data_IF_564312191593
#
_entry.id   IF_564312191593
#
_cell.length_a   1.000
_cell.length_b   1.000
_cell.length_c   1.000
_cell.angle_alpha   90.00
_cell.angle_beta   90.00
_cell.angle_gamma   90.00
#
_symmetry.space_group_name_H-M   'P 1'
#
loop_
_entity.id
_entity.type
_entity.pdbx_description
1 polymer ?
#
# COMPACT_ATOMS: atom_id res chain seq x y z
N UNK A 1 -21.37 -8.51 -14.59
CA UNK A 1 -19.71 -8.31 -14.13
C UNK A 1 -18.86 -7.50 -14.67
N UNK A 2 -18.71 -7.23 -15.44
CA UNK A 2 -18.16 -5.68 -15.83
C UNK A 2 -18.05 -4.50 -15.13
N UNK A 3 -19.90 -4.31 -14.69
CA UNK A 3 -19.70 -3.32 -13.99
C UNK A 3 -19.76 -3.35 -12.91
N UNK A 4 -19.48 -4.27 -12.23
CA UNK A 4 -19.08 -4.35 -10.87
C UNK A 4 -17.66 -4.55 -10.66
N UNK A 5 -17.03 -5.19 -11.34
CA UNK A 5 -15.72 -5.15 -11.54
C UNK A 5 -14.68 -3.62 -11.40
N UNK A 6 -15.28 -2.69 -12.31
CA UNK A 6 -15.26 -1.35 -12.34
C UNK A 6 -15.46 -0.61 -10.98
N UNK A 7 -16.72 -0.71 -10.33
CA UNK A 7 -17.11 -0.16 -9.11
C UNK A 7 -16.62 -0.61 -8.33
N UNK A 8 -15.95 -1.95 -8.23
CA UNK A 8 -15.25 -2.04 -6.79
C UNK A 8 -13.73 -2.24 -6.98
N UNK A 9 -13.31 -2.18 -8.26
CA UNK A 9 -12.25 -2.14 -8.79
C UNK A 9 -11.45 -0.42 -8.31
N UNK A 10 -12.73 0.19 -8.59
CA UNK A 10 -12.22 1.79 -8.57
C UNK A 10 -12.60 2.06 -7.51
N UNK A 11 -13.69 1.91 -6.40
CA UNK A 11 -13.44 1.96 -4.94
C UNK A 11 -12.22 1.64 -4.05
N UNK A 12 -11.58 0.03 -4.42
CA UNK A 12 -10.69 0.18 -4.18
C UNK A 12 -9.42 0.63 -4.54
N UNK A 13 -8.98 0.95 -5.50
CA UNK A 13 -8.00 1.68 -5.90
C UNK A 13 -8.45 3.43 -5.36
N UNK A 14 -9.41 4.00 -6.00
CA UNK A 14 -9.59 5.31 -4.87
C UNK A 14 -9.29 5.23 -2.97
N UNK A 15 -9.58 4.37 -2.96
CA UNK A 15 -9.44 4.01 -1.03
C UNK A 15 -7.49 4.19 -1.09
N UNK A 16 -6.96 3.08 -1.67
CA UNK A 16 -5.54 3.13 -1.66
C UNK A 16 -4.62 4.24 -1.81
N UNK A 17 -5.60 5.03 -3.42
CA UNK A 17 -4.88 5.95 -3.87
C UNK A 17 -4.84 7.44 -2.81
N UNK A 18 -5.96 7.40 -2.03
CA UNK A 18 -6.37 8.29 -1.52
C UNK A 18 -5.30 8.72 -0.21
N UNK A 19 -5.74 7.38 0.63
CA UNK A 19 -4.47 7.18 1.97
C UNK A 19 -2.62 7.22 1.47
N UNK A 20 -2.58 6.66 0.27
CA UNK A 20 -1.31 6.76 -0.36
C UNK A 20 -1.18 8.25 -0.37
N UNK A 21 -1.60 9.05 -0.63
CA UNK A 21 -1.52 10.71 -0.97
C UNK A 21 -1.24 11.68 0.36
N UNK A 22 -2.36 11.04 1.38
CA UNK A 22 -2.77 11.52 2.91
C UNK A 22 -1.28 11.05 3.63
N UNK A 23 -0.85 10.15 3.51
CA UNK A 23 0.40 9.78 4.38
C UNK A 23 1.65 10.28 3.80
N UNK A 24 1.90 9.95 2.61
CA UNK A 24 3.27 10.07 1.63
C UNK A 24 3.26 11.25 1.03
N UNK A 25 2.16 12.29 0.42
CA UNK A 25 1.77 13.07 -0.26
C UNK A 25 2.53 14.51 0.51
N UNK A 26 2.21 14.35 1.51
CA UNK A 26 2.42 15.77 2.68
C UNK A 26 4.35 15.93 2.53
N UNK A 27 4.83 15.16 2.45
CA UNK A 27 6.57 15.11 2.37
C UNK A 27 6.76 15.26 4.24
N UNK A 28 5.44 15.49 5.25
CA UNK A 28 5.56 15.15 6.56
C UNK A 28 5.34 13.50 6.75
N UNK A 29 6.53 12.48 6.98
CA UNK A 29 6.07 11.15 7.30
C UNK A 29 6.00 10.99 8.65
N UNK A 30 4.90 10.09 9.21
CA UNK A 30 4.79 9.30 10.66
C UNK A 30 4.92 7.83 10.29
N UNK A 31 6.79 8.20 11.21
CA UNK A 31 7.33 6.86 10.81
C UNK A 31 6.98 6.06 11.79
N UNK A 32 6.34 6.55 12.72
CA UNK A 32 6.11 5.23 13.83
C UNK A 32 5.05 4.43 14.02
N UNK A 33 3.80 5.01 13.39
CA UNK A 33 2.51 4.76 12.85
C UNK A 33 2.68 4.42 11.45
N UNK A 34 3.33 4.90 10.33
CA UNK A 34 3.22 4.82 9.16
C UNK A 34 2.92 3.16 8.45
N UNK A 35 3.55 2.33 9.23
CA UNK A 35 2.92 1.02 8.86
C UNK A 35 2.00 0.16 9.37
N UNK A 36 1.62 0.37 10.45
CA UNK A 36 -0.16 0.13 10.62
C UNK A 36 -1.06 1.07 9.61
N UNK A 37 -0.57 2.42 9.54
CA UNK A 37 -2.01 3.00 8.57
C UNK A 37 -1.75 2.20 6.88
N UNK A 38 -0.31 1.65 6.44
CA UNK A 38 -0.29 1.40 5.59
C UNK A 38 -0.52 0.01 5.45
N UNK A 39 -0.97 -1.14 6.58
CA UNK A 39 -1.48 -2.40 6.48
C UNK A 39 -3.06 -2.57 6.44
N UNK A 40 -3.08 -1.53 7.56
CA UNK A 40 -4.60 -1.40 7.59
C UNK A 40 -5.56 -0.64 6.50
N UNK A 41 -5.12 -0.02 5.67
CA UNK A 41 -5.31 0.62 4.39
C UNK A 41 -5.23 -0.67 3.32
N UNK A 42 -4.59 -1.41 3.05
CA UNK A 42 -4.37 -2.57 2.04
C UNK A 42 -5.79 -3.55 3.15
N UNK A 43 -5.68 -3.49 3.79
CA UNK A 43 -6.90 -4.65 4.66
C UNK A 43 -8.41 -4.08 4.60
N UNK A 44 -8.50 -2.73 4.64
CA UNK A 44 -9.72 -1.76 4.13
C UNK A 44 -9.65 -1.98 2.80
N UNK A 45 -8.80 -1.56 1.71
CA UNK A 45 -9.10 -1.94 0.05
C UNK A 45 -9.09 -3.17 -0.39
N UNK A 46 -8.37 -4.34 0.08
CA UNK A 46 -8.47 -5.32 -0.41
C UNK A 46 -9.93 -6.09 0.02
N UNK A 47 -10.76 -5.92 1.28
CA UNK A 47 -11.83 -5.73 1.75
C UNK A 47 -12.89 -5.65 0.59
N UNK A 48 -12.66 -5.04 -0.37
CA UNK A 48 -13.71 -4.47 -1.37
C UNK A 48 -13.94 -5.49 -2.37
N UNK A 49 -12.77 -6.51 -2.85
CA UNK A 49 -13.38 -7.61 -3.48
C UNK A 49 -14.12 -8.28 -3.00
N UNK A 50 -13.85 -8.73 -1.47
CA UNK A 50 -15.51 -9.34 -0.91
C UNK A 50 -17.04 -8.92 -1.13
N UNK A 51 -16.57 -7.39 -0.80
CA UNK A 51 -18.16 -6.73 -1.08
C UNK A 51 -18.31 -7.19 -2.94
N UNK A 52 -17.39 -7.07 -3.93
CA UNK A 52 -18.02 -6.93 -5.02
C UNK A 52 -18.30 -8.43 -5.80
N UNK A 53 -17.59 -9.22 -4.69
CA UNK A 53 -17.87 -11.06 -5.30
C UNK A 53 -19.29 -11.00 -4.35
N UNK A 54 -19.70 -10.51 -3.29
CA UNK A 54 -20.57 -10.86 -2.86
C UNK A 54 -22.07 -9.92 -3.71
N UNK A 55 -22.14 -8.80 -3.62
CA UNK A 55 -22.52 -8.27 -4.44
C UNK A 55 -23.14 -8.62 -5.89
N UNK A 56 -22.32 -9.48 -6.30
CA UNK A 56 -22.12 -9.88 -7.99
C UNK A 56 -23.11 -11.66 -7.50
N UNK A 57 -22.93 -12.13 -7.08
CA UNK A 57 -23.49 -13.67 -5.88
C UNK A 57 -24.75 -13.21 -5.64
N UNK A 58 -25.20 -12.19 -4.90
CA UNK A 58 -26.54 -11.72 -4.55
C UNK A 58 -27.89 -11.16 -5.49
N UNK A 59 -26.91 -10.03 -5.70
CA UNK A 59 -28.10 -9.56 -7.40
C UNK A 59 -28.24 -9.96 -8.76
N UNK A 60 -26.91 -11.01 -9.30
CA UNK A 60 -27.13 -11.95 -10.22
C UNK A 60 -27.20 -13.05 -10.24
N UNK A 61 -26.52 -13.78 -9.44
CA UNK A 61 -26.52 -15.10 -9.27
C UNK A 61 -27.11 -16.13 -8.36
N UNK A 62 -28.26 -15.04 -8.10
CA UNK A 62 -29.89 -16.09 -6.69
C UNK A 62 -28.86 -16.40 -5.75
N UNK A 63 -27.84 -15.71 -5.47
CA UNK A 63 -27.60 -16.35 -4.32
C UNK A 63 -26.31 -17.03 -4.15
N UNK A 64 -26.08 -17.88 -5.21
CA UNK A 64 -24.59 -18.80 -5.18
C UNK A 64 -23.68 -18.55 -6.60
N UNK A 65 -22.16 -18.89 -6.15
CA UNK A 65 -21.74 -18.74 -6.86
C UNK A 65 -20.48 -19.74 -7.00
N UNK A 66 -19.73 -20.41 -8.44
CA UNK A 66 -18.68 -21.13 -8.11
C UNK A 66 -17.34 -20.47 -7.66
N UNK A 67 -16.49 -21.07 -7.54
CA UNK A 67 -15.57 -21.19 -6.98
C UNK A 67 -14.91 -20.49 -8.39
N UNK A 68 -14.46 -20.21 -9.47
CA UNK A 68 -14.02 -20.19 -10.75
C UNK A 68 -14.16 -18.62 -11.35
N UNK A 69 -15.98 -18.93 -11.08
CA UNK A 69 -16.36 -17.36 -11.31
C UNK A 69 -16.15 -16.10 -9.95
N UNK A 70 -15.70 -16.64 -8.57
CA UNK A 70 -15.67 -15.89 -7.68
C UNK A 70 -13.95 -15.84 -8.00
N UNK A 71 -13.39 -16.49 -8.02
CA UNK A 71 -12.09 -16.06 -8.35
C UNK A 71 -11.59 -14.96 -9.46
N UNK A 72 -11.80 -14.95 -10.50
CA UNK A 72 -12.11 -14.38 -12.01
C UNK A 72 -12.40 -13.16 -11.67
N UNK A 73 -13.75 -12.70 -11.06
CA UNK A 73 -14.19 -11.53 -10.66
C UNK A 73 -13.36 -10.99 -9.50
N UNK A 74 -12.69 -11.61 -8.59
CA UNK A 74 -11.83 -11.17 -7.41
C UNK A 74 -11.16 -10.67 -8.23
N UNK A 75 -10.40 -11.30 -9.32
CA UNK A 75 -8.83 -11.32 -10.29
C UNK A 75 -9.30 -9.77 -11.22
N UNK A 76 -9.83 -9.42 -11.15
CA UNK A 76 -9.86 -8.01 -12.29
C UNK A 76 -10.55 -7.42 -11.20
N UNK A 77 -11.31 -6.96 -10.08
CA UNK A 77 -11.42 -6.54 -9.53
C UNK A 77 -9.94 -6.01 -8.55
N UNK A 78 -8.89 -6.80 -8.34
CA UNK A 78 -7.59 -6.51 -8.45
C UNK A 78 -6.88 -6.04 -8.93
N UNK A 79 -7.21 -6.25 -9.96
CA UNK A 79 -5.97 -5.99 -11.10
C UNK A 79 -6.82 -4.29 -11.82
N UNK A 80 -7.91 -3.87 -11.59
CA UNK A 80 -7.83 -2.47 -11.51
C UNK A 80 -7.54 -1.75 -10.82
N UNK A 81 -7.61 -2.05 -9.36
CA UNK A 81 -7.20 -1.21 -8.27
C UNK A 81 -5.66 -1.51 -7.78
N UNK A 82 -4.67 -2.49 -8.33
CA UNK A 82 -3.86 -2.32 -8.66
C UNK A 82 -2.94 -1.26 -9.69
N UNK A 83 -3.38 -1.19 -10.86
CA UNK A 83 -3.33 -0.12 -11.67
C UNK A 83 -3.24 1.29 -11.18
N UNK A 84 -4.65 1.37 -10.22
CA UNK A 84 -4.68 2.82 -9.95
C UNK A 84 -3.64 3.23 -8.74
N UNK A 85 -3.20 2.22 -8.18
CA UNK A 85 -2.04 1.95 -6.64
C UNK A 85 -1.02 2.43 -7.81
N UNK A 86 -0.78 1.83 -8.26
CA UNK A 86 0.62 1.92 -9.54
C UNK A 86 0.33 3.38 -10.23
N UNK A 87 -0.61 3.63 -10.32
CA UNK A 87 -0.59 5.31 -11.03
C UNK A 87 -0.06 6.34 -10.23
N UNK A 88 -0.82 6.12 -9.18
CA UNK A 88 -0.75 7.02 -7.79
C UNK A 88 0.44 6.90 -7.35
N UNK A 89 0.81 5.91 -6.96
CA UNK A 89 2.29 5.99 -6.97
C UNK A 89 3.48 6.42 -7.85
N UNK A 90 3.19 6.08 -9.26
CA UNK A 90 3.89 7.38 -10.23
C UNK A 90 3.72 8.36 -9.85
N UNK A 91 2.71 8.99 -9.64
CA UNK A 91 2.44 10.26 -9.54
C UNK A 91 3.24 10.88 -8.38
N UNK A 92 2.74 10.31 -7.62
CA UNK A 92 3.36 10.80 -5.80
C UNK A 92 4.62 10.64 -6.21
N UNK A 93 5.83 9.38 -6.86
CA UNK A 93 7.08 9.22 -6.76
C UNK A 93 7.43 10.61 -8.15
N UNK A 94 7.27 11.10 -8.89
CA UNK A 94 7.47 12.12 -9.65
C UNK A 94 7.59 13.91 -9.17
N UNK A 95 6.46 13.42 -8.32
CA UNK A 95 5.68 15.00 -7.42
C UNK A 95 6.37 15.47 -6.05
N UNK A 96 6.81 14.35 -5.18
CA UNK A 96 7.52 14.17 -3.89
C UNK A 96 8.44 13.86 -4.24
N UNK A 97 9.31 14.64 -4.50
CA UNK A 97 10.84 14.93 -5.06
C UNK A 97 11.90 14.40 -3.47
N UNK A 98 12.22 13.25 -4.27
CA UNK A 98 13.63 12.02 -3.49
C UNK A 98 14.04 13.15 -2.08
N UNK A 99 13.19 12.63 -1.38
CA UNK A 99 13.45 12.36 0.19
C UNK A 99 13.66 11.40 1.24
N UNK A 100 12.35 10.59 1.01
CA UNK A 100 12.02 9.45 1.60
C UNK A 100 12.77 8.35 2.36
N UNK A 101 13.43 8.02 1.64
CA UNK A 101 14.34 7.01 2.13
C UNK A 101 15.97 7.91 2.72
N UNK A 102 16.27 9.33 2.66
CA UNK A 102 17.35 9.68 3.59
C UNK A 102 16.22 10.54 4.76
N UNK A 103 15.17 10.71 4.82
CA UNK A 103 14.22 10.93 6.29
C UNK A 103 14.12 9.74 6.87
N UNK A 104 14.06 8.71 6.04
CA UNK A 104 13.61 7.20 6.82
C UNK A 104 15.03 7.11 7.25
N UNK A 105 16.27 7.13 6.89
CA UNK A 105 17.35 6.76 7.21
C UNK A 105 18.18 7.24 8.63
N UNK A 106 17.59 9.07 8.22
CA UNK A 106 18.12 10.13 9.44
C UNK A 106 16.91 9.42 10.55
N UNK A 107 15.42 9.15 10.49
CA UNK A 107 14.87 8.97 11.43
C UNK A 107 15.26 7.34 12.20
N UNK A 108 15.49 6.24 11.74
CA UNK A 108 15.64 5.39 12.23
C UNK A 108 17.35 4.95 12.81
N UNK A 109 17.71 6.11 12.08
CA UNK A 109 19.33 6.27 13.08
C UNK A 109 19.29 6.90 14.86
N UNK A 110 18.17 7.64 14.34
CA UNK A 110 18.10 8.98 15.73
C UNK A 110 17.06 7.72 16.60
N UNK A 111 16.32 6.94 16.03
CA UNK A 111 15.91 5.82 17.20
C UNK A 111 16.96 4.83 18.20
N UNK A 112 17.60 4.43 16.55
CA UNK A 112 19.05 3.42 17.46
C UNK A 112 19.72 3.90 18.37
N UNK A 113 19.82 5.47 18.38
CA UNK A 113 20.85 6.90 18.76
C UNK A 113 19.87 6.88 20.21
N UNK A 114 18.70 6.56 20.84
CA UNK A 114 18.33 6.96 21.60
C UNK A 114 17.89 5.48 22.53
N UNK A 115 18.00 4.70 21.88
CA UNK A 115 17.76 2.99 22.28
C UNK A 115 19.15 2.19 23.11
N UNK A 116 19.98 3.18 23.38
CA UNK A 116 21.11 2.46 24.28
C UNK A 116 21.27 1.26 23.78
N UNK A 117 21.57 1.19 22.19
CA UNK A 117 21.89 -0.07 21.69
C UNK A 117 23.44 -0.04 21.61
N UNK A 118 24.11 -1.16 21.62
CA UNK A 118 25.47 -1.47 21.28
C UNK A 118 26.03 -0.37 20.22
N UNK A 119 27.25 -0.02 20.26
CA UNK A 119 27.88 1.02 19.35
C UNK A 119 27.95 0.20 18.03
N UNK A 120 28.29 -1.49 17.80
CA UNK A 120 28.77 -2.14 16.80
C UNK A 120 27.27 -2.59 16.23
N UNK A 121 26.46 -3.08 17.13
CA UNK A 121 25.46 -3.41 16.47
C UNK A 121 24.56 -3.00 15.76
N UNK A 122 24.44 -1.02 16.24
CA UNK A 122 24.15 0.12 15.63
C UNK A 122 24.99 -0.02 14.25
N UNK A 123 26.04 0.09 14.06
CA UNK A 123 26.76 0.29 12.94
C UNK A 123 26.40 -0.94 11.84
N UNK A 124 26.15 -1.78 12.41
CA UNK A 124 25.86 -2.99 11.11
C UNK A 124 24.36 -2.50 10.38
N UNK A 125 23.57 -2.20 11.65
CA UNK A 125 22.48 -2.01 10.82
C UNK A 125 22.53 -0.36 10.21
N UNK A 126 23.36 -0.01 10.72
CA UNK A 126 23.37 1.31 9.35
C UNK A 126 24.03 1.13 7.85
N UNK A 127 25.17 0.51 8.54
CA UNK A 127 25.24 -0.20 7.07
C UNK A 127 24.93 -0.82 5.87
N UNK A 128 23.81 -1.67 6.75
CA UNK A 128 22.78 -2.64 5.74
C UNK A 128 22.12 -1.46 5.01
N UNK A 129 21.42 -0.53 6.24
CA UNK A 129 20.17 0.13 5.44
C UNK A 129 20.95 1.12 4.37
N UNK A 130 22.33 1.68 4.33
CA UNK A 130 23.38 2.20 2.87
C UNK A 130 23.33 1.47 2.23
N UNK A 131 23.70 -0.02 2.17
CA UNK A 131 23.92 -0.69 1.59
C UNK A 131 22.44 -0.95 0.42
N UNK A 132 21.34 -1.21 1.29
CA UNK A 132 19.73 -1.26 0.85
C UNK A 132 19.92 0.26 0.19
N UNK A 133 19.96 1.44 0.43
CA UNK A 133 20.02 2.90 -0.43
C UNK A 133 20.67 3.10 -1.34
N UNK A 134 21.85 1.98 -1.95
CA UNK A 134 22.29 2.18 -3.11
C UNK A 134 21.95 0.96 -4.00
N UNK A 135 20.97 0.30 -3.47
CA UNK A 135 20.25 -0.68 -4.61
C UNK A 135 19.57 0.21 -5.01
N UNK A 136 18.22 1.65 -4.77
CA UNK A 136 17.12 1.82 -5.19
C UNK A 136 18.18 3.52 -6.24
N UNK A 137 19.30 3.23 -6.11
CA UNK A 137 19.97 4.70 -7.38
C UNK A 137 19.69 3.82 -8.69
#
# INVERSE_FOLDING_TARGET
MKKIVLIYGLIGGLIISVLMWLTLGSGQHDFENGELIGYTTMVVALSTIFFGVKAYRDKHLGGRITFGKAFLLGLYIALVASTLYVASWMLLSATTGDDFMVQYYEHAKQEMESSNMPAEEMNAKLEEMQQFAELYK
#
